data_IF_236525971277
#
_entry.id   IF_236525971277
#
_cell.length_a   1.000
_cell.length_b   1.000
_cell.length_c   1.000
_cell.angle_alpha   90.00
_cell.angle_beta   90.00
_cell.angle_gamma   90.00
#
_symmetry.space_group_name_H-M   'P 1'
#
loop_
_entity.id
_entity.type
_entity.pdbx_description
1 polymer ?
#
# COMPACT_ATOMS: atom_id res chain seq x y z
N UNK A 1 -18.31 4.71 -1.99
CA UNK A 1 -18.81 4.56 -3.74
C UNK A 1 -17.48 4.00 -4.84
N UNK A 2 -18.06 3.15 -5.67
CA UNK A 2 -17.33 2.23 -6.85
C UNK A 2 -16.09 3.08 -7.05
N UNK A 3 -15.20 2.96 -6.69
CA UNK A 3 -13.35 3.56 -6.78
C UNK A 3 -13.04 3.59 -8.62
N UNK A 4 -13.30 2.87 -8.67
CA UNK A 4 -12.62 2.49 -10.36
C UNK A 4 -13.77 3.51 -11.04
N UNK A 5 -15.04 3.28 -10.79
CA UNK A 5 -16.13 4.50 -11.89
C UNK A 5 -15.69 6.25 -11.45
N UNK A 6 -15.53 6.31 -10.69
CA UNK A 6 -15.22 7.50 -9.68
C UNK A 6 -13.73 8.16 -10.59
N UNK A 7 -12.87 7.25 -11.08
CA UNK A 7 -11.66 7.32 -11.23
C UNK A 7 -11.44 7.60 -12.80
N UNK A 8 -12.27 7.10 -13.17
CA UNK A 8 -12.17 6.88 -14.69
C UNK A 8 -13.28 8.16 -15.44
N UNK A 9 -14.31 8.43 -14.40
CA UNK A 9 -15.42 9.79 -14.93
C UNK A 9 -14.14 11.08 -14.57
N UNK A 10 -13.41 11.16 -13.24
CA UNK A 10 -12.44 12.24 -13.08
C UNK A 10 -11.47 12.34 -14.10
N UNK A 11 -11.08 11.24 -14.45
CA UNK A 11 -9.77 11.18 -15.86
C UNK A 11 -10.13 11.71 -16.78
N UNK A 12 -11.26 11.51 -17.36
CA UNK A 12 -12.09 12.15 -18.44
C UNK A 12 -12.60 13.29 -18.76
N UNK A 13 -12.31 13.88 -17.44
CA UNK A 13 -12.47 15.29 -17.42
C UNK A 13 -11.58 16.13 -17.94
N UNK A 14 -11.92 17.36 -18.67
CA UNK A 14 -11.05 18.68 -18.97
C UNK A 14 -10.40 19.14 -17.85
N UNK A 15 -9.05 19.79 -17.40
CA UNK A 15 -8.49 20.61 -16.12
C UNK A 15 -9.79 21.08 -15.55
N UNK A 16 -10.31 21.16 -14.58
CA UNK A 16 -11.43 22.30 -13.52
C UNK A 16 -11.31 21.50 -12.49
N UNK A 17 -12.42 22.31 -11.91
CA UNK A 17 -13.14 21.76 -10.56
C UNK A 17 -13.79 20.70 -10.70
N UNK A 18 -14.13 19.82 -9.66
CA UNK A 18 -15.42 18.97 -10.06
C UNK A 18 -16.01 19.28 -8.57
N UNK A 19 -17.04 18.98 -8.24
CA UNK A 19 -18.46 19.06 -7.36
C UNK A 19 -18.57 18.15 -7.08
N UNK A 20 -18.93 17.56 -6.24
CA UNK A 20 -19.26 16.37 -5.14
C UNK A 20 -20.73 16.64 -4.52
N UNK A 21 -21.87 16.36 -4.54
CA UNK A 21 -22.97 16.51 -3.89
C UNK A 21 -23.83 15.12 -3.32
N UNK A 22 -24.09 14.56 -1.71
CA UNK A 22 -24.35 13.74 -1.31
C UNK A 22 -25.74 13.12 -1.35
N UNK A 23 -26.56 12.15 -1.95
CA UNK A 23 -28.03 12.81 -1.93
C UNK A 23 -28.28 11.17 -0.91
N UNK A 24 -27.69 11.94 0.62
CA UNK A 24 -28.29 11.03 1.59
C UNK A 24 -28.76 9.87 1.55
N UNK A 25 -30.61 9.89 0.84
CA UNK A 25 -31.49 8.77 1.19
C UNK A 25 -31.21 8.11 0.04
N UNK A 26 -30.89 8.63 -0.90
CA UNK A 26 -30.61 7.09 -1.93
C UNK A 26 -29.08 6.59 -1.78
N UNK A 27 -28.12 7.36 -1.00
CA UNK A 27 -27.04 7.49 -1.12
C UNK A 27 -26.31 7.37 -2.13
N UNK A 28 -26.92 8.67 -3.47
CA UNK A 28 -26.05 8.62 -4.89
C UNK A 28 -25.39 9.86 -4.26
N UNK A 29 -23.65 9.95 -5.17
CA UNK A 29 -23.12 10.98 -5.44
C UNK A 29 -23.57 11.60 -6.68
N UNK A 30 -23.72 12.90 -6.74
CA UNK A 30 -23.94 13.43 -8.07
C UNK A 30 -22.36 14.53 -8.17
N UNK A 31 -21.66 13.91 -9.12
CA UNK A 31 -20.94 14.57 -9.65
C UNK A 31 -21.01 15.67 -10.62
N UNK A 32 -20.36 17.41 -10.52
CA UNK A 32 -20.38 18.13 -11.85
C UNK A 32 -19.35 18.87 -12.22
N UNK A 33 -19.17 18.79 -13.78
CA UNK A 33 -18.12 20.10 -13.79
C UNK A 33 -17.96 20.38 -15.29
N UNK A 34 -18.54 21.91 -15.19
CA UNK A 34 -18.97 22.85 -15.87
C UNK A 34 -20.37 21.79 -16.27
N UNK A 35 -20.51 21.16 -18.25
CA UNK A 35 -21.35 20.52 -18.73
C UNK A 35 -21.69 19.24 -18.60
N UNK A 36 -20.70 18.49 -17.57
CA UNK A 36 -20.43 16.89 -17.45
C UNK A 36 -21.03 16.76 -15.56
N UNK A 37 -21.64 15.84 -16.47
CA UNK A 37 -22.97 15.15 -14.89
C UNK A 37 -22.55 14.10 -14.91
N UNK A 38 -22.61 13.25 -13.89
CA UNK A 38 -22.65 12.18 -13.16
C UNK A 38 -23.14 11.58 -12.12
N UNK A 39 -24.16 10.48 -11.74
CA UNK A 39 -24.37 10.22 -10.86
C UNK A 39 -23.78 8.87 -10.26
N UNK A 40 -23.14 8.53 -9.18
CA UNK A 40 -23.09 6.95 -8.95
C UNK A 40 -23.15 6.86 -7.27
N UNK A 41 -24.16 5.52 -7.75
CA UNK A 41 -24.70 4.83 -6.51
C UNK A 41 -23.36 4.17 -5.59
N UNK A 42 -23.69 5.24 -4.22
CA UNK A 42 -22.52 4.48 -3.23
C UNK A 42 -23.26 3.45 -2.09
N UNK A 43 -22.98 2.93 -1.37
CA UNK A 43 -23.56 1.97 -0.17
C UNK A 43 -23.34 2.85 0.52
N UNK A 44 -23.47 2.30 2.37
CA UNK A 44 -23.52 3.13 3.65
C UNK A 44 -21.79 2.96 3.64
N UNK A 45 -21.54 4.51 4.46
CA UNK A 45 -20.23 4.62 5.14
C UNK A 45 -20.04 3.81 5.95
N UNK A 46 -21.38 3.45 6.91
CA UNK A 46 -21.08 2.17 8.35
C UNK A 46 -20.25 0.99 7.38
N UNK A 47 -20.98 0.40 6.81
CA UNK A 47 -20.38 -0.81 5.41
C UNK A 47 -19.04 -0.84 5.55
N UNK A 48 -18.86 -0.02 4.65
CA UNK A 48 -17.04 0.36 5.09
C UNK A 48 -16.01 -0.34 6.00
N UNK A 49 -14.96 -1.41 5.64
CA UNK A 49 -14.27 -1.67 6.57
C UNK A 49 -13.65 -0.76 7.28
N UNK A 50 -14.03 -1.10 8.66
CA UNK A 50 -13.17 -0.21 10.07
C UNK A 50 -11.56 -0.53 9.33
N UNK A 51 -11.15 1.15 9.76
CA UNK A 51 -10.00 1.00 9.37
C UNK A 51 -8.80 0.19 10.69
N UNK A 52 -8.05 -0.59 10.50
CA UNK A 52 -7.71 -1.20 11.98
C UNK A 52 -6.67 -0.50 12.73
N UNK A 53 -6.72 -0.04 13.97
CA UNK A 53 -5.64 0.77 14.61
C UNK A 53 -4.32 0.29 14.45
N UNK A 54 -3.66 1.24 14.07
CA UNK A 54 -1.99 0.43 14.26
C UNK A 54 -1.36 0.69 15.28
N UNK A 55 -1.06 -0.36 16.30
CA UNK A 55 -0.61 -0.18 17.71
C UNK A 55 1.05 0.86 17.36
N UNK A 56 1.14 2.05 18.33
CA UNK A 56 1.97 3.32 18.26
C UNK A 56 3.53 3.07 18.28
N UNK A 57 3.69 1.51 18.23
CA UNK A 57 4.77 0.72 18.47
C UNK A 57 5.34 -0.43 18.14
N UNK A 58 6.12 -0.84 17.83
CA UNK A 58 7.56 -0.32 17.68
C UNK A 58 7.21 0.29 15.90
N UNK A 59 8.22 1.27 16.53
CA UNK A 59 7.96 2.20 15.09
C UNK A 59 9.89 2.66 14.66
N UNK A 60 10.06 2.83 13.87
CA UNK A 60 11.81 3.62 13.13
C UNK A 60 11.23 4.17 11.85
N UNK A 61 12.66 4.92 11.59
CA UNK A 61 12.59 5.81 10.38
C UNK A 61 14.00 5.67 9.67
N UNK A 62 13.76 5.81 8.19
CA UNK A 62 14.72 5.59 7.05
C UNK A 62 14.93 6.32 6.48
N UNK A 63 15.59 6.56 5.39
CA UNK A 63 15.41 7.37 3.74
C UNK A 63 14.28 6.78 3.32
N UNK A 64 13.22 7.48 2.86
CA UNK A 64 12.39 7.08 1.96
C UNK A 64 13.20 6.54 0.57
N UNK A 65 14.29 7.30 -0.01
CA UNK A 65 14.65 6.89 -1.46
C UNK A 65 15.69 5.78 -1.43
N UNK A 66 16.02 5.43 0.06
CA UNK A 66 17.19 4.18 0.26
C UNK A 66 15.41 2.97 0.19
N UNK A 67 14.81 2.92 1.14
CA UNK A 67 14.02 2.24 1.61
C UNK A 67 12.82 1.66 -0.04
N UNK A 68 12.84 2.77 -0.75
CA UNK A 68 12.22 2.55 -2.67
C UNK A 68 13.42 1.68 -2.79
N UNK A 69 15.15 2.05 -2.88
CA UNK A 69 15.45 1.09 -3.39
C UNK A 69 15.55 -0.18 -2.94
N UNK A 70 15.91 -0.43 -2.08
CA UNK A 70 15.81 -1.86 -1.11
C UNK A 70 14.45 -2.88 -1.45
N UNK A 71 13.23 -2.14 -1.95
CA UNK A 71 12.01 -2.78 -2.41
C UNK A 71 12.38 -3.02 -3.64
N UNK A 72 12.68 -2.20 -4.47
CA UNK A 72 12.96 -2.68 -5.60
C UNK A 72 13.97 -3.70 -6.18
N UNK A 73 14.94 -3.87 -5.67
CA UNK A 73 16.12 -4.45 -5.41
C UNK A 73 15.68 -6.08 -4.87
N UNK A 74 15.27 -6.32 -3.95
CA UNK A 74 14.82 -7.36 -3.32
C UNK A 74 13.48 -7.82 -3.32
N UNK A 75 11.94 -6.99 -3.74
CA UNK A 75 10.65 -7.38 -3.59
C UNK A 75 10.26 -8.30 -5.11
N UNK A 76 11.02 -8.21 -6.02
CA UNK A 76 11.06 -8.57 -7.64
C UNK A 76 11.31 -10.11 -7.87
N UNK A 77 12.29 -10.85 -6.54
CA UNK A 77 12.88 -12.08 -6.21
C UNK A 77 11.77 -13.16 -5.42
N UNK A 78 10.88 -12.66 -4.95
CA UNK A 78 9.87 -13.33 -4.03
C UNK A 78 9.29 -14.09 -5.08
N UNK A 79 9.16 -15.52 -4.93
CA UNK A 79 8.29 -16.49 -5.44
C UNK A 79 6.76 -15.95 -5.33
N UNK A 80 6.48 -16.14 -7.32
CA UNK A 80 5.17 -16.05 -8.20
C UNK A 80 4.02 -17.12 -7.37
N UNK A 81 4.53 -18.35 -7.44
CA UNK A 81 4.03 -19.52 -6.84
C UNK A 81 3.70 -19.32 -5.34
N UNK A 82 2.91 -20.56 -4.90
CA UNK A 82 2.15 -19.64 -3.46
C UNK A 82 2.52 -22.04 -3.04
N UNK A 83 3.21 -22.47 -3.59
CA UNK A 83 3.56 -23.75 -3.11
C UNK A 83 4.62 -23.38 -1.67
N UNK A 84 4.94 -22.77 -1.84
CA UNK A 84 6.03 -22.12 -0.50
C UNK A 84 5.38 -20.32 0.08
N UNK A 85 4.44 -20.53 0.84
CA UNK A 85 3.39 -19.49 1.09
C UNK A 85 4.84 -18.32 1.64
N UNK A 86 5.61 -18.36 2.59
CA UNK A 86 6.78 -18.28 3.26
C UNK A 86 8.01 -17.13 1.88
N UNK A 87 7.78 -17.59 0.78
CA UNK A 87 8.88 -17.05 0.08
C UNK A 87 8.19 -16.35 -1.24
N UNK A 88 6.35 -16.36 -0.83
CA UNK A 88 6.25 -15.02 -1.74
C UNK A 88 6.21 -14.32 -0.83
N UNK A 89 6.79 -13.80 0.13
CA UNK A 89 6.90 -12.37 1.20
C UNK A 89 8.37 -12.15 0.62
N UNK A 90 8.95 -10.89 1.01
CA UNK A 90 10.13 -10.26 1.92
C UNK A 90 10.76 -10.53 3.65
N UNK A 91 11.45 -11.48 3.57
CA UNK A 91 11.66 -11.60 4.79
C UNK A 91 12.82 -10.19 5.30
N UNK A 92 12.24 -9.47 6.35
CA UNK A 92 12.73 -8.08 6.90
C UNK A 92 12.84 -8.29 8.19
N UNK A 93 14.68 -7.54 8.70
CA UNK A 93 14.61 -7.98 10.29
C UNK A 93 15.34 -6.69 10.39
N UNK A 94 14.63 -6.06 11.24
CA UNK A 94 15.16 -4.74 12.11
C UNK A 94 16.01 -5.50 13.44
N UNK A 95 17.41 -5.24 13.32
CA UNK A 95 18.10 -5.15 14.62
C UNK A 95 19.38 -3.80 14.89
N UNK A 96 18.94 -2.82 16.03
CA UNK A 96 19.70 -2.25 16.10
C UNK A 96 19.73 -1.01 15.08
N UNK A 97 21.07 -0.37 14.63
CA UNK A 97 20.60 0.35 13.81
C UNK A 97 20.44 -0.25 12.13
N UNK A 98 20.56 -1.68 11.26
CA UNK A 98 20.46 -2.23 10.47
C UNK A 98 18.85 -2.68 10.42
N UNK A 99 18.70 -2.61 9.10
CA UNK A 99 17.42 -3.40 8.55
C UNK A 99 18.18 -3.98 7.47
N UNK A 100 17.53 -5.32 7.17
CA UNK A 100 18.10 -6.63 5.87
C UNK A 100 16.62 -6.70 5.69
N UNK A 101 16.46 -6.90 4.07
CA UNK A 101 15.24 -7.37 3.29
C UNK A 101 16.15 -8.15 2.93
N UNK A 102 15.65 -9.70 2.53
CA UNK A 102 15.92 -10.90 1.53
C UNK A 102 14.30 -11.51 1.27
N UNK A 103 14.84 -11.86 -0.31
CA UNK A 103 14.16 -12.80 -0.79
C UNK A 103 14.68 -13.47 -1.41
N UNK A 104 13.55 -14.79 -1.60
CA UNK A 104 14.37 -16.12 -2.46
C UNK A 104 12.87 -16.17 -3.11
N UNK A 105 13.66 -17.09 -4.56
CA UNK A 105 12.52 -18.09 -5.37
C UNK A 105 13.68 -19.56 -4.64
N UNK A 106 12.80 -20.52 -5.89
CA UNK A 106 13.53 -21.62 -6.25
C UNK A 106 15.55 -21.55 -6.99
N UNK A 107 15.54 -20.32 -7.58
CA UNK A 107 16.84 -20.14 -8.78
C UNK A 107 17.96 -18.98 -8.09
N UNK A 108 17.39 -17.91 -7.17
CA UNK A 108 17.79 -16.56 -6.58
C UNK A 108 17.26 -16.22 -5.70
N UNK A 109 18.36 -15.49 -4.86
CA UNK A 109 18.01 -14.70 -3.31
C UNK A 109 18.91 -13.33 -3.91
N UNK A 110 17.92 -12.71 -3.50
CA UNK A 110 18.67 -11.47 -3.01
C UNK A 110 18.45 -10.65 -1.75
N UNK A 111 19.27 -10.12 -0.99
CA UNK A 111 19.66 -9.06 -0.01
C UNK A 111 20.23 -8.05 0.08
N UNK A 112 19.56 -7.39 0.92
CA UNK A 112 20.00 -5.79 1.04
C UNK A 112 20.03 -5.46 2.49
N UNK A 113 21.16 -4.49 2.61
CA UNK A 113 20.57 -3.51 4.36
C UNK A 113 21.26 -2.28 3.86
N UNK A 114 20.22 -1.91 5.20
CA UNK A 114 20.28 -0.32 5.48
C UNK A 114 20.53 0.04 6.42
N UNK A 115 21.33 1.10 7.04
CA UNK A 115 21.19 1.93 8.10
C UNK A 115 19.25 2.09 8.42
N UNK A 116 19.02 2.29 9.51
CA UNK A 116 17.98 3.04 10.47
C UNK A 116 18.14 4.34 10.96
N UNK A 117 17.49 5.39 11.59
CA UNK A 117 17.73 5.92 11.75
C UNK A 117 17.64 6.65 13.35
N UNK A 118 16.50 5.31 13.39
CA UNK A 118 15.70 4.97 14.75
C UNK A 118 16.87 3.65 15.19
N UNK A 119 17.24 3.25 16.27
CA UNK A 119 17.20 2.09 16.61
C UNK A 119 16.23 1.54 17.07
N UNK A 120 16.28 -0.20 16.28
CA UNK A 120 15.27 -1.25 16.94
C UNK A 120 15.71 -2.32 17.86
N UNK A 121 15.22 -2.25 18.87
CA UNK A 121 15.76 -3.19 20.16
C UNK A 121 14.09 -3.52 20.80
N UNK A 122 14.23 -5.12 21.05
CA UNK A 122 14.73 -6.08 20.94
C UNK A 122 14.22 -6.22 18.83
N UNK A 123 15.35 -7.21 18.63
CA UNK A 123 15.02 -7.79 17.07
C UNK A 123 13.78 -8.03 17.19
N UNK A 124 13.28 -7.60 15.79
CA UNK A 124 11.92 -7.97 15.08
C UNK A 124 12.17 -8.37 13.57
N UNK A 125 11.45 -9.39 13.76
CA UNK A 125 11.52 -9.99 12.47
C UNK A 125 10.31 -10.25 11.32
N UNK A 126 10.17 -9.75 10.50
CA UNK A 126 8.47 -9.60 9.94
C UNK A 126 8.53 -10.44 8.31
N UNK A 127 7.52 -11.04 7.78
CA UNK A 127 7.47 -11.20 6.22
C UNK A 127 6.59 -10.43 6.05
N UNK A 128 6.83 -9.97 4.72
CA UNK A 128 6.14 -8.69 4.41
C UNK A 128 5.54 -9.41 2.54
N UNK A 129 4.35 -9.67 2.96
CA UNK A 129 3.76 -9.92 1.24
C UNK A 129 4.82 -8.96 0.31
N UNK A 130 5.16 -9.62 -1.13
CA UNK A 130 5.52 -8.79 -1.70
C UNK A 130 5.00 -7.86 -2.38
N UNK A 131 3.41 -8.02 -2.80
CA UNK A 131 2.47 -7.98 -3.49
C UNK A 131 1.66 -6.19 -2.63
N UNK A 132 2.43 -6.31 -1.28
CA UNK A 132 1.93 -4.79 -0.58
C UNK A 132 2.77 -3.90 -1.03
N UNK A 133 4.75 -4.24 -1.50
CA UNK A 133 5.57 -3.33 -1.45
C UNK A 133 5.64 -2.84 -2.58
N UNK A 134 4.87 -2.67 -3.63
CA UNK A 134 4.69 -2.75 -4.77
C UNK A 134 3.04 -1.50 -5.17
#
# INVERSE_FOLDING_TARGET
MPAKLFIDFVNSLPPGNVELSLNVRTKTVHLRSGPYEANIKGMDAEEFPIIPQIPEKPTTRMSQRTLRRMIAEVAFVAATDDSRPVLTGVLTTFAGDLVTMAAADPYRLSVRHARLLDRVDPQIEVIIPAKSLF
#
